data_IF_610308494268
#
_entry.id   IF_610308494268
#
_cell.length_a   1.000
_cell.length_b   1.000
_cell.length_c   1.000
_cell.angle_alpha   90.00
_cell.angle_beta   90.00
_cell.angle_gamma   90.00
#
_symmetry.space_group_name_H-M   'P 1'
#
loop_
_entity.id
_entity.type
_entity.pdbx_description
1 polymer ?
#
# COMPACT_ATOMS: atom_id res chain seq x y z
N UNK A 1 -13.16 3.83 3.91
CA UNK A 1 -14.55 3.34 5.25
C UNK A 1 -13.32 2.06 5.58
N UNK A 2 -13.13 1.29 6.63
CA UNK A 2 -12.63 0.58 7.14
C UNK A 2 -13.27 -0.61 7.55
N UNK A 3 -13.36 -1.55 6.31
CA UNK A 3 -14.44 -2.46 6.47
C UNK A 3 -14.42 -4.12 7.23
N UNK A 4 -13.10 -3.83 7.98
CA UNK A 4 -12.84 -5.23 9.14
C UNK A 4 -13.87 -4.83 10.49
N UNK A 5 -14.63 -6.30 10.91
CA UNK A 5 -15.32 -5.68 12.05
C UNK A 5 -16.59 -5.57 11.70
N UNK A 6 -17.15 -5.16 10.62
CA UNK A 6 -18.06 -4.67 9.93
C UNK A 6 -18.96 -5.70 9.37
N UNK A 7 -20.15 -5.91 9.76
CA UNK A 7 -21.05 -6.80 9.06
C UNK A 7 -21.66 -6.56 7.48
N UNK A 8 -21.70 -7.20 6.73
CA UNK A 8 -22.06 -7.22 5.17
C UNK A 8 -23.25 -6.13 5.55
N UNK A 9 -24.65 -5.98 6.04
CA UNK A 9 -25.41 -5.30 6.33
C UNK A 9 -24.96 -3.72 6.83
N UNK A 10 -24.00 -3.75 7.80
CA UNK A 10 -23.42 -2.29 7.55
C UNK A 10 -22.38 -1.84 6.49
N UNK A 11 -21.64 -2.34 5.93
CA UNK A 11 -21.08 -2.10 4.48
C UNK A 11 -21.97 -1.65 3.35
N UNK A 12 -22.57 -2.74 3.03
CA UNK A 12 -24.30 -2.55 2.35
C UNK A 12 -24.71 -0.95 2.27
N UNK A 13 -25.20 -0.83 4.19
CA UNK A 13 -25.72 0.83 4.65
C UNK A 13 -24.88 1.95 3.87
N UNK A 14 -23.43 1.81 4.60
CA UNK A 14 -23.06 3.10 4.28
C UNK A 14 -22.62 3.04 2.76
N UNK A 15 -22.27 2.17 2.34
CA UNK A 15 -22.34 2.33 0.69
C UNK A 15 -23.27 2.73 0.19
N UNK A 16 -24.47 2.32 0.17
CA UNK A 16 -25.73 3.00 -0.26
C UNK A 16 -26.30 5.20 0.57
N UNK A 17 -26.17 5.32 1.33
CA UNK A 17 -25.91 6.41 1.82
C UNK A 17 -24.49 7.15 1.35
N UNK A 18 -23.92 6.58 0.60
CA UNK A 18 -22.54 7.88 -0.21
C UNK A 18 -23.44 7.86 -1.91
N UNK A 19 -24.38 7.47 -1.83
CA UNK A 19 -24.87 7.55 -3.39
C UNK A 19 -23.47 7.37 -4.74
N UNK A 20 -23.79 7.93 -5.69
CA UNK A 20 -22.58 8.35 -6.03
C UNK A 20 -21.53 9.14 -5.90
N UNK A 21 -20.96 9.69 -4.60
CA UNK A 21 -19.70 10.47 -4.13
C UNK A 21 -18.60 9.17 -4.16
N UNK A 22 -17.34 9.06 -4.37
CA UNK A 22 -16.24 7.99 -4.24
C UNK A 22 -16.11 7.77 -3.02
N UNK A 23 -16.07 6.22 -3.09
CA UNK A 23 -15.58 5.80 -1.72
C UNK A 23 -14.93 4.50 -1.04
N UNK A 24 -13.79 4.87 -0.59
CA UNK A 24 -12.39 4.28 -0.44
C UNK A 24 -12.94 2.63 0.40
N UNK A 25 -12.54 1.63 0.15
CA UNK A 25 -13.12 0.49 0.76
C UNK A 25 -11.53 -0.16 1.17
N UNK A 26 -11.81 -0.06 2.59
CA UNK A 26 -10.48 -0.83 2.87
C UNK A 26 -10.53 -2.14 3.90
N UNK A 27 -9.67 -3.11 3.62
CA UNK A 27 -9.42 -4.55 4.17
C UNK A 27 -10.88 -5.12 4.19
N UNK A 28 -11.44 -4.99 2.85
CA UNK A 28 -12.62 -5.91 2.83
C UNK A 28 -12.63 -7.47 2.03
N UNK A 29 -12.51 -8.23 3.18
CA UNK A 29 -12.26 -9.29 2.70
C UNK A 29 -12.60 -10.16 1.47
N UNK A 30 -12.72 -11.11 0.50
CA UNK A 30 -13.21 -11.79 -0.58
C UNK A 30 -14.44 -12.03 0.13
N UNK A 31 -14.55 -12.79 0.92
CA UNK A 31 -15.85 -13.02 1.57
C UNK A 31 -17.12 -12.20 1.69
N UNK A 32 -16.32 -11.10 2.57
CA UNK A 32 -17.39 -9.90 2.67
C UNK A 32 -17.66 -9.49 1.37
N UNK A 33 -16.87 -9.02 0.53
CA UNK A 33 -17.24 -8.57 -0.62
C UNK A 33 -17.96 -9.92 -1.36
N UNK A 34 -17.85 -11.17 -1.97
CA UNK A 34 -18.84 -12.20 -2.31
C UNK A 34 -20.36 -12.16 -1.58
N UNK A 35 -20.13 -11.98 0.04
CA UNK A 35 -21.65 -11.75 0.50
C UNK A 35 -22.35 -9.90 0.07
N UNK A 36 -21.67 -9.20 -0.38
CA UNK A 36 -22.44 -8.18 -0.71
C UNK A 36 -23.70 -8.03 -1.47
N UNK A 37 -24.69 -7.46 -1.90
CA UNK A 37 -25.69 -7.45 -2.94
C UNK A 37 -24.75 -7.09 -4.49
N UNK A 38 -25.54 -7.48 -5.33
CA UNK A 38 -24.76 -7.74 -6.88
C UNK A 38 -24.84 -6.61 -7.09
N UNK A 39 -25.73 -5.44 -6.97
CA UNK A 39 -25.87 -4.26 -7.80
C UNK A 39 -25.75 -3.63 -7.19
N UNK A 40 -24.93 -3.86 -5.60
CA UNK A 40 -23.37 -2.96 -5.05
C UNK A 40 -22.11 -3.50 -5.49
N UNK A 41 -21.80 -4.46 -5.70
CA UNK A 41 -20.82 -5.29 -6.36
C UNK A 41 -20.41 -4.98 -7.68
N UNK A 42 -21.56 -4.82 -8.48
CA UNK A 42 -21.32 -3.87 -10.21
C UNK A 42 -21.12 -2.74 -9.89
N UNK A 43 -20.97 -2.06 -8.82
CA UNK A 43 -20.39 -0.42 -8.68
C UNK A 43 -19.21 -0.53 -7.60
N UNK A 44 -18.66 -1.56 -7.41
CA UNK A 44 -17.65 -1.63 -6.59
C UNK A 44 -16.26 -1.99 -7.51
N UNK A 45 -15.08 -1.61 -7.99
CA UNK A 45 -13.84 -1.80 -8.20
C UNK A 45 -13.13 -2.41 -6.94
N UNK A 46 -12.99 -4.06 -7.19
CA UNK A 46 -12.48 -4.54 -6.05
C UNK A 46 -11.50 -5.15 -6.35
N UNK A 47 -10.77 -4.77 -5.50
CA UNK A 47 -8.98 -6.06 -5.89
C UNK A 47 -8.55 -6.94 -4.74
N UNK A 48 -8.67 -7.69 -4.88
CA UNK A 48 -8.51 -8.77 -3.93
C UNK A 48 -6.59 -9.17 -3.16
N UNK A 49 -5.84 -8.47 -4.47
CA UNK A 49 -4.76 -8.25 -3.52
C UNK A 49 -4.54 -7.37 -2.15
N UNK A 50 -4.82 -6.17 -2.68
CA UNK A 50 -4.64 -5.15 -1.79
C UNK A 50 -6.06 -5.46 -0.39
N UNK A 51 -7.46 -6.24 -1.28
CA UNK A 51 -8.49 -6.43 -0.22
C UNK A 51 -9.04 -4.57 -0.15
N UNK A 52 -9.29 -3.73 -0.86
CA UNK A 52 -9.54 -2.60 -1.10
C UNK A 52 -10.39 -2.75 -2.57
N UNK A 53 -11.74 -2.07 -2.03
CA UNK A 53 -12.61 -1.25 -3.41
C UNK A 53 -12.66 0.23 -3.84
N UNK A 54 -13.05 0.78 -4.51
CA UNK A 54 -13.73 2.22 -5.23
C UNK A 54 -14.89 1.98 -5.02
N UNK A 55 -15.76 2.51 -5.25
CA UNK A 55 -17.21 3.30 -4.97
C UNK A 55 -17.31 4.71 -5.78
N UNK A 56 -17.85 4.45 -7.20
CA UNK A 56 -18.01 5.28 -8.22
C UNK A 56 -16.68 5.33 -8.72
N UNK A 57 -16.53 6.68 -9.94
CA UNK A 57 -15.43 6.87 -10.67
C UNK A 57 -14.42 7.58 -10.36
N UNK A 58 -13.23 6.83 -9.85
CA UNK A 58 -11.99 7.53 -9.81
C UNK A 58 -10.94 7.42 -10.94
N UNK A 59 -10.52 8.59 -10.81
CA UNK A 59 -9.68 9.67 -12.03
C UNK A 59 -8.80 8.71 -11.80
N UNK A 60 -7.82 8.26 -13.06
CA UNK A 60 -6.38 8.06 -12.96
C UNK A 60 -5.52 9.14 -13.28
N UNK A 61 -4.47 9.37 -12.11
CA UNK A 61 -3.36 10.88 -12.35
C UNK A 61 -2.93 10.18 -13.17
N UNK A 62 -3.00 11.84 -13.86
CA UNK A 62 -2.34 12.30 -15.33
C UNK A 62 -0.95 12.57 -14.93
N UNK A 63 -0.34 13.13 -13.85
CA UNK A 63 1.03 13.62 -13.59
C UNK A 63 1.70 12.53 -13.96
N UNK A 64 3.05 13.23 -14.07
CA UNK A 64 4.07 12.32 -13.59
C UNK A 64 4.59 11.70 -12.37
N UNK A 65 4.44 10.48 -12.33
CA UNK A 65 4.16 10.43 -10.65
C UNK A 65 5.64 10.42 -9.87
N UNK A 66 5.25 11.09 -8.54
CA UNK A 66 5.81 11.82 -7.45
C UNK A 66 6.69 11.10 -6.74
N UNK A 67 5.79 9.88 -6.48
CA UNK A 67 6.28 9.11 -4.95
C UNK A 67 6.49 7.70 -5.83
N UNK A 68 7.69 7.57 -5.20
CA UNK A 68 8.20 5.78 -5.92
C UNK A 68 7.67 5.26 -4.44
N UNK A 69 7.37 3.64 -4.48
CA UNK A 69 6.72 2.49 -3.80
C UNK A 69 7.97 1.91 -3.90
N UNK A 70 9.05 1.52 -2.75
CA UNK A 70 10.56 0.90 -2.59
C UNK A 70 10.05 -0.55 -1.85
N UNK A 71 9.94 -1.40 -2.13
CA UNK A 71 9.77 -2.63 -1.54
C UNK A 71 10.66 -4.00 -1.64
N UNK A 72 10.90 -4.31 -0.63
CA UNK A 72 12.41 -5.14 -0.30
C UNK A 72 11.91 -6.89 -1.01
N UNK A 73 10.60 -7.23 -0.80
CA UNK A 73 10.59 -8.25 -1.30
C UNK A 73 9.28 -8.85 -2.01
N UNK A 74 8.75 -9.98 -3.00
CA UNK A 74 7.36 -9.82 -3.09
C UNK A 74 6.01 -10.07 -2.46
N UNK A 75 6.63 -11.02 -1.15
CA UNK A 75 5.79 -10.85 0.21
C UNK A 75 5.02 -9.55 0.42
N UNK A 76 5.57 -8.62 0.31
CA UNK A 76 4.93 -7.23 0.37
C UNK A 76 3.80 -6.66 -0.53
N UNK A 77 3.80 -7.56 -1.66
CA UNK A 77 2.57 -7.34 -2.50
C UNK A 77 0.85 -6.82 -2.22
N UNK A 78 0.88 -7.21 -0.94
CA UNK A 78 -0.69 -6.75 -0.88
C UNK A 78 -0.64 -5.41 -0.17
N UNK A 79 0.60 -5.33 0.36
CA UNK A 79 0.75 -3.66 0.91
C UNK A 79 1.33 -2.79 -0.03
N UNK A 80 2.08 -3.02 -0.77
CA UNK A 80 2.43 -2.04 -1.91
C UNK A 80 1.01 -1.96 -3.07
N UNK A 81 -0.07 -3.12 -3.03
CA UNK A 81 -1.02 -2.62 -3.68
C UNK A 81 -2.26 -1.23 -3.64
N UNK A 82 -2.35 -1.83 -1.91
CA UNK A 82 -2.96 -1.25 -0.70
C UNK A 82 -2.45 0.42 -0.79
N UNK A 83 -1.41 0.77 -0.61
CA UNK A 83 -0.86 2.07 -1.26
C UNK A 83 -0.72 2.47 -2.78
N UNK A 84 -0.80 2.13 -3.42
CA UNK A 84 -1.23 1.95 -4.78
C UNK A 84 -2.64 2.68 -5.39
N UNK A 85 -3.41 1.53 -4.48
CA UNK A 85 -4.83 2.08 -4.54
C UNK A 85 -5.13 3.06 -3.73
N UNK A 86 -4.60 3.64 -2.73
CA UNK A 86 -4.71 4.60 -1.89
C UNK A 86 -4.74 6.24 -2.42
N UNK A 87 -3.38 6.14 -2.68
CA UNK A 87 -2.79 7.15 -3.68
C UNK A 87 -3.46 7.24 -4.84
N UNK A 88 -4.20 6.28 -5.82
CA UNK A 88 -4.73 6.46 -7.01
C UNK A 88 -6.20 7.07 -6.61
N UNK A 89 -6.75 6.84 -5.33
CA UNK A 89 -8.40 7.27 -4.87
C UNK A 89 -7.85 8.79 -4.54
N UNK A 90 -6.74 9.17 -4.22
CA UNK A 90 -6.37 10.46 -3.57
C UNK A 90 -5.74 11.26 -4.97
N UNK A 91 -6.10 10.47 -5.85
CA UNK A 91 -5.44 11.62 -7.47
C UNK A 91 -3.81 11.53 -7.80
N UNK A 92 -3.29 10.87 -6.45
CA UNK A 92 -1.25 10.55 -6.31
C UNK A 92 -1.18 9.63 -7.42
N UNK A 93 -0.04 9.97 -8.64
CA UNK A 93 0.25 9.07 -9.32
C UNK A 93 1.92 8.55 -8.35
N UNK A 94 2.10 6.99 -8.71
CA UNK A 94 3.36 6.23 -7.91
C UNK A 94 4.10 5.66 -8.99
N UNK A 95 5.37 5.52 -8.65
CA UNK A 95 6.23 4.71 -9.19
C UNK A 95 6.82 3.13 -8.72
N UNK A 96 6.26 1.63 -9.09
CA UNK A 96 6.82 1.28 -8.08
C UNK A 96 7.99 0.47 -8.33
N UNK A 97 8.85 -0.04 -7.71
CA UNK A 97 10.05 -0.62 -7.37
C UNK A 97 10.29 -1.53 -6.69
N UNK A 98 9.97 -2.76 -6.73
CA UNK A 98 9.68 -4.12 -6.16
C UNK A 98 11.48 -4.90 -6.19
N UNK A 99 11.75 -5.63 -5.13
CA UNK A 99 12.62 -6.49 -5.15
C UNK A 99 13.99 -5.98 -4.49
N UNK A 100 13.89 -4.89 -4.36
CA UNK A 100 14.73 -4.09 -3.87
C UNK A 100 15.59 -3.68 -2.51
N UNK A 101 15.22 -5.39 -1.85
CA UNK A 101 15.94 -5.31 -0.36
C UNK A 101 16.93 -5.38 -0.13
N UNK A 102 17.48 -5.75 0.82
CA UNK A 102 19.13 -5.10 1.65
C UNK A 102 19.63 -6.47 1.17
N UNK A 103 19.24 -7.54 1.37
CA UNK A 103 19.90 -8.93 1.03
C UNK A 103 20.56 -9.61 -0.72
N UNK A 104 20.02 -7.87 -1.56
CA UNK A 104 21.02 -8.16 -2.86
C UNK A 104 20.63 -6.10 -3.01
N UNK A 105 21.41 -5.68 -2.06
CA UNK A 105 22.01 -4.24 -1.95
C UNK A 105 22.13 -3.51 -3.03
N UNK A 106 23.08 -4.03 -4.11
CA UNK A 106 23.08 -3.82 -5.28
C UNK A 106 22.18 -3.32 -6.35
N UNK A 107 21.18 -4.20 -6.20
CA UNK A 107 19.78 -3.64 -6.80
C UNK A 107 19.15 -2.28 -6.32
N UNK A 108 19.55 -2.00 -5.26
CA UNK A 108 18.98 -0.63 -5.01
C UNK A 108 19.69 0.39 -5.51
N UNK A 109 21.65 0.07 -4.90
CA UNK A 109 22.01 1.02 -5.70
C UNK A 109 22.04 1.31 -7.11
N UNK A 110 21.83 0.03 -8.07
CA UNK A 110 21.61 0.33 -9.24
C UNK A 110 20.67 0.97 -9.71
N UNK A 111 19.14 1.61 -9.15
CA UNK A 111 17.97 2.52 -8.80
C UNK A 111 18.10 3.31 -8.31
N UNK A 112 19.40 3.89 -7.45
CA UNK A 112 19.83 5.41 -6.85
C UNK A 112 18.98 6.08 -7.45
N UNK A 113 20.06 6.74 -8.73
CA UNK A 113 19.48 7.37 -10.04
C UNK A 113 18.49 8.11 -9.71
N UNK A 114 17.66 6.83 -10.22
CA UNK A 114 16.33 6.73 -10.27
C UNK A 114 15.38 7.38 -9.07
N UNK A 115 15.60 6.63 -8.22
CA UNK A 115 14.84 7.19 -6.49
C UNK A 115 15.05 8.26 -6.25
N UNK A 116 16.21 9.24 -6.26
CA UNK A 116 16.31 10.26 -5.85
C UNK A 116 15.90 11.40 -7.10
N UNK A 117 15.31 11.07 -7.73
CA UNK A 117 14.14 11.93 -8.52
C UNK A 117 13.19 11.97 -7.77
N UNK A 118 12.55 11.13 -6.98
CA UNK A 118 11.30 11.34 -6.34
C UNK A 118 11.15 12.27 -5.29
N UNK A 119 10.43 13.13 -5.11
CA UNK A 119 10.85 13.79 -3.85
C UNK A 119 9.86 13.02 -2.48
N UNK A 120 9.22 12.21 -3.11
CA UNK A 120 8.92 10.99 -1.90
C UNK A 120 9.00 9.73 -2.06
N UNK A 121 9.25 8.46 -1.16
CA UNK A 121 9.60 7.48 -1.04
C UNK A 121 8.66 6.78 -0.50
N UNK A 122 7.94 5.79 -0.51
CA UNK A 122 7.48 4.85 0.64
C UNK A 122 7.55 3.71 0.64
N UNK A 123 9.03 3.69 1.75
CA UNK A 123 9.55 2.28 1.97
C UNK A 123 9.16 1.35 2.29
N UNK A 124 8.61 -0.11 1.90
CA UNK A 124 7.90 -1.01 2.34
C UNK A 124 8.99 -2.66 2.96
N UNK A 125 8.89 -2.72 3.82
CA UNK A 125 9.61 -3.82 4.51
C UNK A 125 9.62 -4.60 5.83
N UNK A 126 9.62 -5.85 6.15
CA UNK A 126 8.58 -6.55 7.34
C UNK A 126 9.57 -7.10 8.67
N UNK A 127 10.79 -7.84 7.91
CA UNK A 127 11.73 -9.08 8.50
C UNK A 127 12.63 -7.96 9.76
N UNK A 128 13.89 -7.25 9.15
CA UNK A 128 14.33 -5.94 9.78
C UNK A 128 14.25 -4.78 9.53
N UNK A 129 13.68 -4.47 8.92
CA UNK A 129 13.15 -2.65 8.61
C UNK A 129 14.48 -2.42 7.79
N UNK A 130 15.82 -2.93 7.80
CA UNK A 130 16.74 -2.43 7.23
C UNK A 130 16.74 -1.77 6.03
N UNK A 131 15.79 -1.90 5.25
CA UNK A 131 15.79 -0.88 3.89
C UNK A 131 15.35 0.37 4.31
N UNK A 132 14.52 0.88 5.27
CA UNK A 132 14.66 2.14 5.68
C UNK A 132 15.73 3.09 6.48
N UNK A 133 16.91 2.73 6.66
CA UNK A 133 17.79 3.45 7.02
C UNK A 133 18.52 3.34 6.20
N UNK A 134 18.71 2.19 5.41
CA UNK A 134 19.22 1.79 3.99
C UNK A 134 18.81 3.68 3.19
N UNK A 135 17.59 3.69 2.72
CA UNK A 135 17.15 4.98 1.93
C UNK A 135 17.35 6.15 2.56
N UNK A 136 17.23 6.52 3.97
CA UNK A 136 17.37 7.43 4.76
C UNK A 136 18.67 7.93 4.26
N UNK A 137 20.12 7.27 4.26
CA UNK A 137 20.84 7.60 3.75
C UNK A 137 21.63 7.18 2.26
N UNK A 138 20.63 7.23 1.52
CA UNK A 138 20.72 6.81 -0.03
C UNK A 138 20.29 7.71 -0.84
N UNK A 139 19.31 8.56 -0.74
CA UNK A 139 18.25 9.34 -1.46
C UNK A 139 18.03 10.34 -0.74
N UNK A 140 17.79 11.82 -1.58
CA UNK A 140 17.57 13.52 -0.85
C UNK A 140 16.33 13.40 -0.36
N UNK A 141 15.27 12.34 -1.35
CA UNK A 141 13.57 12.84 -0.90
C UNK A 141 13.38 12.33 0.32
N UNK A 142 12.16 12.88 0.64
CA UNK A 142 11.24 12.26 1.99
C UNK A 142 11.18 10.62 2.16
N UNK A 143 11.14 9.84 3.11
CA UNK A 143 11.20 8.46 3.29
C UNK A 143 10.26 8.38 4.43
N UNK A 144 8.83 7.54 4.08
CA UNK A 144 7.71 7.51 4.60
C UNK A 144 8.17 5.68 4.80
N UNK A 145 8.42 5.46 6.14
CA UNK A 145 8.45 3.80 6.25
C UNK A 145 7.39 3.38 6.75
N UNK A 146 6.83 1.67 6.21
CA UNK A 146 5.69 1.33 6.54
C UNK A 146 6.53 -0.14 6.46
N UNK A 147 6.16 -0.56 8.33
CA UNK A 147 7.01 -1.47 8.52
C UNK A 147 5.55 -2.71 8.32
N UNK A 148 6.05 -3.93 7.74
CA UNK A 148 4.98 -5.10 7.37
C UNK A 148 5.01 -5.69 8.41
N UNK A 149 4.27 -6.19 8.68
CA UNK A 149 4.16 -7.77 9.43
C UNK A 149 4.43 -9.20 8.81
N UNK A 150 4.99 -8.95 7.74
CA UNK A 150 5.75 -10.19 6.46
C UNK A 150 6.69 -10.26 7.30
N UNK A 151 7.14 -11.56 7.56
CA UNK A 151 8.23 -11.95 8.46
C UNK A 151 8.26 -13.66 9.25
N UNK A 152 8.84 -14.60 9.09
CA UNK A 152 9.56 -15.53 9.49
C UNK A 152 10.00 -15.31 10.70
N UNK A 153 9.89 -16.24 12.00
CA UNK A 153 11.19 -15.83 12.88
C UNK A 153 10.37 -14.93 13.93
N UNK A 154 11.81 -14.20 14.69
CA UNK A 154 12.23 -13.38 15.61
C UNK A 154 11.09 -11.69 15.22
N UNK A 155 10.77 -11.75 14.26
CA UNK A 155 10.00 -10.12 13.73
C UNK A 155 8.94 -10.26 13.97
N UNK A 156 8.46 -10.91 15.26
CA UNK A 156 7.14 -10.45 16.53
C UNK A 156 5.60 -10.11 15.54
N UNK A 157 5.61 -10.32 14.06
CA UNK A 157 4.55 -9.70 13.70
C UNK A 157 4.45 -8.61 13.38
N UNK A 158 6.04 -7.58 12.72
CA UNK A 158 6.16 -6.89 12.54
C UNK A 158 6.59 -5.44 13.54
N UNK A 159 7.32 -5.91 14.68
CA UNK A 159 7.55 -5.09 15.50
C UNK A 159 8.77 -4.74 15.39
N UNK A 160 9.37 -5.86 14.44
CA UNK A 160 11.15 -5.67 14.48
C UNK A 160 11.15 -4.36 13.25
N UNK A 161 10.65 -4.89 12.09
CA UNK A 161 10.50 -3.56 11.63
C UNK A 161 9.77 -1.86 12.07
N UNK A 162 9.51 -2.23 12.92
CA UNK A 162 8.75 -0.93 13.31
C UNK A 162 9.74 -0.20 14.09
N UNK A 163 10.00 -1.00 15.24
CA UNK A 163 11.32 -0.60 15.91
C UNK A 163 12.40 -0.10 15.08
N UNK A 164 12.61 -0.66 14.46
CA UNK A 164 13.80 -0.28 13.24
C UNK A 164 13.43 1.23 12.53
N UNK A 165 12.13 1.35 12.03
CA UNK A 165 11.34 2.59 11.42
C UNK A 165 11.41 3.63 12.58
N UNK A 166 11.92 3.49 13.57
CA UNK A 166 11.51 4.72 14.90
C UNK A 166 12.67 4.80 15.42
N UNK A 167 13.81 4.33 14.98
CA UNK A 167 14.92 3.90 15.89
C UNK A 167 16.17 4.81 14.82
N UNK A 168 15.76 5.13 13.47
CA UNK A 168 16.25 5.69 12.40
C UNK A 168 16.42 7.11 12.34
#
# INVERSE_FOLDING_TARGET
MFCAGKSVTQITRIAESRGDAPGFFTRLSEQQYASLPAGLRERLDYDPISRTAFLGSVDTPTAAPQIAIVAAGTSDLPVIAEIERTLTFHGAGSARFADVGVAGLWRLIDRREALDTFPVLIAVAGMEGALFSVLGGLVGGLVIAVPTSVGYGVSAQGRVALDSALAS
#
